data_IF_577123080469
#
_entry.id   IF_577123080469
#
_cell.length_a   1.000
_cell.length_b   1.000
_cell.length_c   1.000
_cell.angle_alpha   90.00
_cell.angle_beta   90.00
_cell.angle_gamma   90.00
#
_symmetry.space_group_name_H-M   'P 1'
#
loop_
_entity.id
_entity.type
_entity.pdbx_description
1 polymer ?
#
# COMPACT_ATOMS: atom_id res chain seq x y z
N UNK A 1 13.23 1.98 -33.70
CA UNK A 1 11.71 2.46 -33.67
C UNK A 1 11.65 1.66 -32.05
N UNK A 2 12.07 2.20 -30.81
CA UNK A 2 11.96 1.89 -29.52
C UNK A 2 10.72 0.76 -29.11
N UNK A 3 11.85 -0.07 -28.46
CA UNK A 3 11.06 -1.53 -27.34
C UNK A 3 10.65 -0.86 -26.41
N UNK A 4 10.52 0.47 -25.62
CA UNK A 4 10.47 0.74 -24.18
C UNK A 4 9.26 1.16 -23.80
N UNK A 5 8.17 1.66 -24.72
CA UNK A 5 6.76 1.87 -24.61
C UNK A 5 5.89 0.75 -24.04
N UNK A 6 6.29 -0.48 -24.35
CA UNK A 6 5.10 -1.56 -23.77
C UNK A 6 5.23 -2.19 -22.53
N UNK A 7 6.64 -2.09 -21.89
CA UNK A 7 7.17 -2.49 -20.84
C UNK A 7 6.25 -1.41 -19.12
N UNK A 8 6.39 -0.34 -19.51
CA UNK A 8 5.46 1.15 -19.00
C UNK A 8 3.94 0.88 -18.85
N UNK A 9 3.88 0.23 -20.02
CA UNK A 9 2.18 0.07 -20.68
C UNK A 9 1.39 -1.04 -19.69
N UNK A 10 2.32 -2.18 -20.01
CA UNK A 10 1.87 -3.24 -19.00
C UNK A 10 1.90 -3.15 -17.55
N UNK A 11 2.84 -2.54 -16.99
CA UNK A 11 3.31 -2.34 -15.34
C UNK A 11 1.87 -1.34 -15.17
N UNK A 12 1.01 -0.39 -16.04
CA UNK A 12 0.27 0.53 -15.47
C UNK A 12 -1.31 -0.07 -15.09
N UNK A 13 -1.45 -1.26 -15.84
CA UNK A 13 -2.75 -1.93 -16.31
C UNK A 13 -2.49 -3.11 -15.65
N UNK A 14 -1.76 -3.53 -14.91
CA UNK A 14 -1.22 -4.74 -13.72
C UNK A 14 -1.57 -4.16 -12.13
N UNK A 15 -1.51 -2.57 -12.33
CA UNK A 15 -1.46 -1.75 -10.91
C UNK A 15 -3.45 -1.26 -10.43
N UNK A 16 -4.21 -1.07 -11.28
CA UNK A 16 -5.20 -0.71 -11.33
C UNK A 16 -6.00 -1.65 -10.78
N UNK A 17 -6.31 -2.85 -10.91
CA UNK A 17 -7.00 -4.09 -10.53
C UNK A 17 -7.18 -4.69 -9.25
N UNK A 18 -5.56 -4.02 -8.75
CA UNK A 18 -5.31 -4.44 -7.28
C UNK A 18 -6.20 -3.68 -6.18
N UNK A 19 -6.46 -2.35 -7.19
CA UNK A 19 -7.38 -0.85 -6.19
C UNK A 19 -8.91 -1.74 -6.30
N UNK A 20 -9.30 -2.52 -7.08
CA UNK A 20 -10.58 -3.06 -6.94
C UNK A 20 -11.51 -3.50 -6.38
N UNK A 21 -10.34 -4.59 -5.38
CA UNK A 21 -10.70 -5.59 -4.59
C UNK A 21 -10.40 -4.85 -2.81
N UNK A 22 -11.17 -4.91 -1.93
CA UNK A 22 -11.34 -4.58 -0.51
C UNK A 22 -10.17 -4.97 0.19
N UNK A 23 -9.78 -3.72 0.29
CA UNK A 23 -8.22 -4.04 1.02
C UNK A 23 -8.34 -5.11 2.09
N UNK A 24 -9.40 -5.34 2.90
CA UNK A 24 -9.40 -6.38 3.67
C UNK A 24 -8.72 -7.64 3.53
N UNK A 25 -8.77 -8.11 1.80
CA UNK A 25 -8.45 -9.06 1.19
C UNK A 25 -6.69 -8.93 0.25
N UNK A 26 -6.39 -8.12 0.25
CA UNK A 26 -5.23 -7.62 -0.31
C UNK A 26 -4.24 -8.77 0.99
N UNK A 27 -3.30 -9.54 -0.35
CA UNK A 27 -2.06 -10.07 0.03
C UNK A 27 -0.83 -8.75 0.59
N UNK A 28 0.58 -10.07 0.80
CA UNK A 28 1.29 -9.50 1.11
C UNK A 28 1.86 -8.73 -0.37
N UNK A 29 2.09 -9.30 -1.59
CA UNK A 29 2.13 -8.72 -2.90
C UNK A 29 1.60 -7.38 -3.02
N UNK A 30 -0.13 -7.40 -2.21
CA UNK A 30 -1.08 -6.31 -2.98
C UNK A 30 -0.94 -5.05 -2.22
N UNK A 31 -0.46 -5.16 -0.75
CA UNK A 31 0.01 -3.98 -0.22
C UNK A 31 1.53 -3.64 -0.97
N UNK A 32 2.48 -4.10 -0.85
CA UNK A 32 3.98 -3.87 -1.26
C UNK A 32 3.42 -3.10 -2.99
N UNK A 33 2.81 -3.51 -3.58
CA UNK A 33 2.39 -3.14 -5.02
C UNK A 33 1.56 -1.37 -4.75
N UNK A 34 0.84 -1.43 -3.94
CA UNK A 34 -0.06 -0.13 -3.42
C UNK A 34 1.01 0.15 -2.99
N UNK A 35 2.02 0.32 -1.79
CA UNK A 35 2.45 1.55 -1.27
C UNK A 35 3.83 1.92 -2.33
N UNK A 36 4.46 0.93 -3.05
CA UNK A 36 4.92 1.50 -4.54
C UNK A 36 4.29 2.36 -5.63
N UNK A 37 2.85 1.48 -6.14
CA UNK A 37 2.48 2.51 -6.63
C UNK A 37 1.68 4.30 -6.31
N UNK A 38 1.71 3.91 -4.88
CA UNK A 38 1.63 5.25 -4.34
C UNK A 38 2.66 6.52 -3.89
N UNK A 39 3.82 6.27 -4.80
CA UNK A 39 5.50 6.40 -4.85
C UNK A 39 6.21 6.34 -3.65
N UNK A 40 6.30 5.22 -2.61
CA UNK A 40 6.98 4.79 -1.99
C UNK A 40 7.26 3.41 -2.22
N UNK A 41 8.28 3.17 -3.69
CA UNK A 41 8.97 1.95 -3.27
C UNK A 41 9.85 1.62 -2.34
N UNK A 42 10.74 2.37 -2.65
CA UNK A 42 11.98 2.08 -1.28
C UNK A 42 11.49 1.70 0.20
N UNK A 43 9.95 2.08 0.32
CA UNK A 43 9.37 1.55 1.67
C UNK A 43 8.74 0.62 1.83
N UNK A 44 8.31 -0.07 0.51
CA UNK A 44 7.17 -1.21 0.27
C UNK A 44 8.51 -2.59 0.67
N UNK A 45 9.68 -2.46 0.77
CA UNK A 45 10.21 -3.36 1.32
C UNK A 45 10.13 -3.34 2.77
N UNK A 46 9.91 -2.81 3.29
CA UNK A 46 9.62 -2.92 4.58
C UNK A 46 8.70 -3.72 5.24
N UNK A 47 6.98 -3.71 4.31
CA UNK A 47 6.21 -4.02 4.52
C UNK A 47 6.03 -5.64 3.80
N UNK A 48 7.04 -5.73 3.23
CA UNK A 48 7.35 -7.34 2.61
C UNK A 48 7.79 -7.72 3.64
N UNK A 49 9.21 -7.41 4.10
CA UNK A 49 9.58 -8.03 5.17
C UNK A 49 9.12 -8.76 6.43
N UNK A 50 8.59 -7.13 7.32
CA UNK A 50 7.33 -7.55 7.95
C UNK A 50 5.84 -8.02 7.61
N UNK A 51 5.90 -8.67 6.33
CA UNK A 51 4.97 -9.91 6.26
C UNK A 51 3.54 -9.43 6.38
N UNK A 52 3.42 -7.49 5.94
CA UNK A 52 2.41 -7.06 6.26
C UNK A 52 1.37 -7.63 5.50
N UNK A 53 0.09 -8.03 5.33
CA UNK A 53 -1.68 -8.52 4.61
C UNK A 53 -1.91 -7.14 4.84
N UNK A 54 -3.14 -7.17 3.94
CA UNK A 54 -4.28 -5.89 3.98
C UNK A 54 -5.07 -6.48 5.50
N UNK A 55 -5.37 -6.74 6.17
CA UNK A 55 -5.56 -7.53 7.52
C UNK A 55 -4.64 -6.75 8.54
N UNK A 56 -3.25 -6.59 8.61
CA UNK A 56 -2.22 -6.26 9.26
C UNK A 56 -2.42 -4.91 9.22
N UNK A 57 -2.28 -3.94 7.49
CA UNK A 57 -2.32 -3.00 7.21
C UNK A 57 -3.23 -1.65 7.81
N UNK A 58 -4.83 -2.70 7.76
CA UNK A 58 -6.05 -2.26 8.31
C UNK A 58 -6.24 -1.45 9.65
N UNK A 59 -5.30 -2.59 10.81
CA UNK A 59 -5.06 -2.44 11.60
C UNK A 59 -4.08 -1.62 12.07
N UNK A 60 -3.07 -1.41 11.64
CA UNK A 60 -1.80 -0.74 11.79
C UNK A 60 -2.38 0.67 12.71
N UNK A 61 -1.74 1.10 13.47
CA UNK A 61 -1.68 2.26 14.60
C UNK A 61 0.09 3.01 13.60
N UNK A 62 -0.68 4.64 14.88
CA UNK A 62 0.32 5.86 13.80
C UNK A 62 1.76 4.75 14.27
N UNK A 63 2.09 4.40 15.60
CA UNK A 63 3.37 4.14 15.96
C UNK A 63 3.95 2.84 15.61
N UNK A 64 3.26 1.81 14.74
CA UNK A 64 3.75 0.54 14.10
C UNK A 64 4.12 0.99 12.93
N UNK A 65 3.72 2.21 12.03
CA UNK A 65 4.54 3.05 11.08
C UNK A 65 5.02 3.32 11.39
N UNK A 66 5.48 4.48 12.47
CA UNK A 66 6.70 5.55 12.92
C UNK A 66 7.67 4.91 12.93
N UNK A 67 7.13 3.50 14.21
CA UNK A 67 8.78 3.05 14.41
C UNK A 67 9.29 1.91 13.98
N UNK A 68 7.21 1.00 14.01
CA UNK A 68 7.89 -0.76 13.81
C UNK A 68 8.09 -0.58 12.32
N UNK A 69 8.33 -0.12 11.31
CA UNK A 69 8.71 -0.35 10.40
C UNK A 69 10.49 -0.17 9.85
N UNK A 70 10.83 0.72 11.01
CA UNK A 70 12.02 1.34 10.57
C UNK A 70 12.39 2.06 8.74
N UNK A 71 11.42 3.13 8.82
CA UNK A 71 11.14 3.94 7.69
C UNK A 71 11.29 5.15 8.33
N UNK A 72 12.32 5.77 7.49
CA UNK A 72 12.46 7.72 8.12
C UNK A 72 11.26 8.03 7.96
N UNK A 73 11.17 9.14 9.01
CA UNK A 73 9.70 9.80 9.98
C UNK A 73 8.95 10.54 8.42
N UNK A 74 9.79 11.21 8.03
CA UNK A 74 9.09 11.88 6.53
C UNK A 74 8.22 11.05 6.03
N UNK A 75 8.73 9.89 5.24
CA UNK A 75 8.15 9.14 4.48
C UNK A 75 6.91 8.17 5.60
N UNK A 76 7.47 8.04 6.32
CA UNK A 76 6.50 6.96 7.34
C UNK A 76 5.23 8.30 7.44
N UNK A 77 5.09 9.51 8.08
CA UNK A 77 4.33 10.16 8.41
C UNK A 77 3.19 9.96 6.75
N UNK A 78 3.61 10.39 5.48
CA UNK A 78 2.95 10.47 4.55
C UNK A 78 2.28 9.40 4.74
N UNK A 79 2.64 8.57 4.53
CA UNK A 79 2.00 7.00 4.62
C UNK A 79 1.09 6.63 5.51
N UNK A 80 1.39 6.78 6.52
CA UNK A 80 0.14 6.23 7.40
C UNK A 80 -0.77 7.61 7.20
N UNK A 81 -0.90 9.34 7.50
CA UNK A 81 -2.24 9.66 7.62
C UNK A 81 -2.53 10.10 6.06
N UNK A 82 -2.02 9.89 4.71
CA UNK A 82 -2.73 9.54 3.39
C UNK A 82 -3.02 8.73 2.56
N UNK A 83 -2.68 7.61 3.28
CA UNK A 83 -2.91 6.11 2.77
C UNK A 83 -3.58 5.26 3.83
N UNK A 84 -2.92 4.92 4.94
CA UNK A 84 -3.52 4.00 5.93
C UNK A 84 -4.42 4.32 6.24
N UNK A 85 -4.39 5.57 6.80
CA UNK A 85 -5.96 6.25 7.45
C UNK A 85 -7.27 6.51 6.48
N UNK A 86 -6.94 6.49 5.25
CA UNK A 86 -7.85 6.33 4.20
C UNK A 86 -8.08 4.91 3.86
N UNK A 87 -7.67 4.53 3.74
CA UNK A 87 -7.92 2.30 3.51
C UNK A 87 -8.99 2.38 4.69
N UNK A 88 -8.57 2.74 5.62
CA UNK A 88 -9.33 2.04 7.14
C UNK A 88 -10.51 2.97 6.81
N UNK A 89 -10.87 4.36 6.64
CA UNK A 89 -11.50 5.24 6.73
C UNK A 89 -12.93 4.28 5.69
N UNK A 90 -12.34 4.25 4.18
CA UNK A 90 -13.29 3.28 3.39
C UNK A 90 -13.89 1.87 3.74
N UNK A 91 -12.99 1.64 4.28
CA UNK A 91 -13.61 -0.02 5.24
C UNK A 91 -14.54 0.10 6.01
N UNK A 92 -14.77 1.12 7.25
CA UNK A 92 -15.54 1.04 8.36
C UNK A 92 -16.58 1.99 7.73
N UNK A 93 -16.85 2.42 6.56
CA UNK A 93 -17.87 3.25 6.25
C UNK A 93 -18.54 1.85 5.43
N UNK A 94 -17.75 0.51 5.04
CA UNK A 94 -18.80 -0.04 3.50
C UNK A 94 -19.32 -1.64 4.62
N UNK A 95 -19.07 -0.86 6.15
CA UNK A 95 -19.45 -2.18 7.27
C UNK A 95 -20.45 -1.94 7.63
N UNK A 96 -21.01 -0.59 7.39
CA UNK A 96 -22.50 0.01 7.81
C UNK A 96 -23.72 -0.23 6.53
N UNK A 97 -23.36 -0.54 5.59
CA UNK A 97 -24.30 -0.83 4.47
C UNK A 97 -25.03 -2.07 4.05
#
# INVERSE_FOLDING_TARGET
>A
VEPQSDLLFSSRHMNLDSTRVSPVFWTVSDVVSYITAVGFPEQAAAFRTQEIDGKALLLMQRNDVLTGLSIKLGPALKIYERHIKVLQKTHFEDDFC
#
